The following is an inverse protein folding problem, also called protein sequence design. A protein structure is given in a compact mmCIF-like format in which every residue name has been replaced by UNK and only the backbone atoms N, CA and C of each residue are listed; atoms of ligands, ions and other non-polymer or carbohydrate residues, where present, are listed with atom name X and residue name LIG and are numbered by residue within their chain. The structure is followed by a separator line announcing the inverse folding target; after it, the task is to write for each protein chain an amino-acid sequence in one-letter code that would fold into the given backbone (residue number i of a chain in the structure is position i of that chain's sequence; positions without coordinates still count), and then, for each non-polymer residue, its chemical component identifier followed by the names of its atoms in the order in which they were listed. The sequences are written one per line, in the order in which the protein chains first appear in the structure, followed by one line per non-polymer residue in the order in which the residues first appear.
data_IF_812485470974
#
_entry.id   IF_812485470974
#
_cell.length_a   1.000
_cell.length_b   1.000
_cell.length_c   1.000
_cell.angle_alpha   90.00
_cell.angle_beta   90.00
_cell.angle_gamma   90.00
#
_symmetry.space_group_name_H-M   'P 1'
#
loop_
_entity.id
_entity.type
_entity.pdbx_description
1 polymer ?
#
# COMPACT_ATOMS: atom_id res chain seq x y z
N UNK A 1 -8.10 -20.22 -4.84
CA UNK A 1 -7.23 -20.41 -6.02
C UNK A 1 -7.95 -20.51 -7.04
N UNK A 2 -7.38 -19.28 -8.52
CA UNK A 2 -7.96 -19.14 -9.36
C UNK A 2 -6.87 -19.94 -10.62
N UNK A 3 -7.44 -20.43 -11.15
CA UNK A 3 -6.81 -21.31 -12.05
C UNK A 3 -7.05 -20.98 -13.68
N UNK A 4 -6.58 -20.07 -14.57
CA UNK A 4 -6.27 -19.95 -15.98
C UNK A 4 -5.84 -21.28 -17.03
N UNK A 5 -6.76 -21.07 -17.79
CA UNK A 5 -6.61 -22.34 -19.11
C UNK A 5 -6.51 -21.28 -19.83
N UNK A 6 -4.99 -20.66 -20.83
CA UNK A 6 -4.87 -19.93 -21.70
C UNK A 6 -3.93 -20.47 -22.48
N UNK A 7 -3.45 -20.33 -23.73
CA UNK A 7 -2.44 -20.55 -24.78
C UNK A 7 -1.69 -19.41 -24.76
N UNK A 8 -2.26 -17.85 -24.24
CA UNK A 8 -1.14 -16.82 -23.83
C UNK A 8 -0.63 -16.96 -22.66
N UNK A 9 -0.81 -17.41 -21.51
CA UNK A 9 -0.39 -17.85 -20.30
C UNK A 9 0.59 -19.42 -20.12
N UNK A 10 1.66 -19.08 -19.39
CA UNK A 10 2.48 -20.00 -18.83
C UNK A 10 2.73 -19.66 -17.77
N UNK A 11 2.61 -20.83 -16.92
CA UNK A 11 3.22 -20.44 -15.43
C UNK A 11 4.12 -22.19 -14.91
N UNK A 12 5.20 -21.20 -14.17
CA UNK A 12 6.01 -22.87 -13.57
C UNK A 12 5.93 -22.91 -12.29
N UNK A 13 5.11 -22.09 -11.36
CA UNK A 13 4.42 -22.26 -10.31
C UNK A 13 5.33 -21.62 -9.26
N UNK A 14 6.12 -20.62 -9.63
CA UNK A 14 7.26 -19.46 -9.30
C UNK A 14 6.69 -18.37 -10.14
N UNK A 15 6.89 -18.26 -11.27
CA UNK A 15 6.15 -17.01 -12.24
C UNK A 15 5.43 -16.89 -12.86
N UNK A 16 4.59 -16.28 -13.46
CA UNK A 16 3.74 -16.51 -14.46
C UNK A 16 4.09 -15.41 -15.74
N UNK A 17 4.10 -15.91 -16.73
CA UNK A 17 4.33 -14.99 -17.99
C UNK A 17 2.98 -14.78 -18.86
N UNK A 18 2.54 -13.57 -19.04
CA UNK A 18 1.22 -13.63 -19.95
C UNK A 18 1.48 -13.02 -21.42
N UNK A 19 1.03 -13.06 -22.41
CA UNK A 19 1.05 -12.10 -23.38
C UNK A 19 -0.32 -11.82 -23.62
N UNK A 20 -0.19 -10.27 -23.36
CA UNK A 20 -1.74 -9.50 -24.02
C UNK A 20 -1.65 -8.66 -24.65
N UNK A 21 -2.54 -8.54 -25.24
CA UNK A 21 -2.88 -7.40 -26.29
C UNK A 21 -3.21 -6.11 -26.41
N UNK A 22 -2.53 -5.36 -26.31
CA UNK A 22 -3.17 -3.89 -25.75
C UNK A 22 -3.74 -2.74 -26.91
N UNK A 23 -5.25 -2.62 -26.91
CA UNK A 23 -5.75 -1.74 -28.13
C UNK A 23 -5.57 -0.32 -27.66
N UNK A 24 -5.35 0.33 -28.16
CA UNK A 24 -5.00 1.86 -28.52
C UNK A 24 -5.41 2.50 -29.47
N UNK A 25 -6.38 3.50 -30.04
CA UNK A 25 -6.48 4.31 -31.02
C UNK A 25 -5.63 5.43 -31.04
N UNK A 26 -5.11 5.83 -32.10
CA UNK A 26 -4.00 6.79 -32.33
C UNK A 26 -4.87 7.70 -32.96
N UNK A 27 -4.88 9.08 -33.36
CA UNK A 27 -5.53 10.57 -33.42
C UNK A 27 -4.45 11.21 -34.26
N UNK A 28 -5.26 11.86 -35.28
CA UNK A 28 -4.86 13.01 -35.73
C UNK A 28 -5.85 13.96 -36.94
N UNK A 29 -5.34 14.90 -36.07
CA UNK A 29 -6.33 16.19 -36.98
C UNK A 29 -5.77 15.94 -38.20
N UNK A 30 -6.78 16.39 -38.72
CA UNK A 30 -6.39 16.42 -40.49
C UNK A 30 -7.76 17.75 -41.14
N UNK A 31 -7.86 18.17 -42.91
CA UNK A 31 -8.25 19.04 -42.81
C UNK A 31 -9.95 18.62 -42.77
N UNK A 32 -9.93 16.88 -43.23
CA UNK A 32 -10.97 16.66 -43.42
C UNK A 32 -12.10 16.41 -42.17
N UNK A 33 -11.06 16.24 -40.96
CA UNK A 33 -12.30 15.93 -39.39
C UNK A 33 -10.34 14.99 -38.70
N UNK A 34 -11.07 14.25 -37.50
CA UNK A 34 -10.66 13.61 -37.10
C UNK A 34 -10.10 12.08 -37.70
N UNK A 35 -9.11 12.24 -38.01
CA UNK A 35 -8.82 10.72 -37.94
C UNK A 35 -8.49 9.90 -36.92
N UNK A 36 -9.18 8.25 -36.99
CA UNK A 36 -8.75 7.59 -35.67
C UNK A 36 -7.96 6.00 -36.46
N UNK A 37 -7.02 6.08 -35.47
CA UNK A 37 -6.24 4.63 -36.24
C UNK A 37 -6.19 3.79 -34.72
N UNK A 38 -6.67 2.63 -34.97
CA UNK A 38 -6.74 1.54 -34.03
C UNK A 38 -5.18 0.82 -34.19
N UNK A 39 -4.68 1.07 -32.83
CA UNK A 39 -3.23 -0.02 -32.88
C UNK A 39 -3.64 -1.23 -31.84
N UNK A 40 -2.56 -2.08 -32.06
CA UNK A 40 -2.58 -3.02 -31.42
C UNK A 40 -0.87 -3.56 -30.89
N UNK A 41 -1.00 -3.63 -29.40
CA UNK A 41 0.69 -3.39 -28.91
C UNK A 41 0.53 -4.70 -28.06
N UNK A 42 1.42 -5.62 -28.66
CA UNK A 42 1.68 -7.09 -27.80
C UNK A 42 2.94 -6.50 -26.50
N UNK A 43 2.28 -7.03 -25.57
CA UNK A 43 3.16 -7.27 -24.34
C UNK A 43 3.05 -8.81 -23.27
N UNK A 44 4.15 -8.77 -23.33
CA UNK A 44 4.61 -9.51 -22.63
C UNK A 44 5.03 -9.70 -21.03
N UNK A 45 3.91 -9.80 -20.05
CA UNK A 45 4.19 -9.85 -18.67
C UNK A 45 4.85 -10.62 -17.57
N UNK A 46 5.38 -10.59 -17.07
CA UNK A 46 5.98 -11.21 -16.10
C UNK A 46 5.88 -10.93 -14.80
N UNK A 47 4.96 -11.86 -13.83
CA UNK A 47 4.70 -11.84 -12.71
C UNK A 47 4.97 -12.90 -11.73
N UNK A 48 5.92 -12.15 -10.67
CA UNK A 48 6.46 -13.31 -9.86
C UNK A 48 5.20 -13.53 -8.82
N UNK A 49 4.80 -15.07 -8.57
CA UNK A 49 3.80 -15.46 -7.71
C UNK A 49 3.97 -15.82 -5.87
N UNK A 50 5.40 -15.27 -5.40
CA UNK A 50 5.16 -15.51 -3.97
C UNK A 50 5.59 -14.10 -3.68
N UNK A 51 5.08 -13.65 -3.11
CA UNK A 51 4.56 -12.32 -2.14
C UNK A 51 6.36 -12.18 -1.20
N UNK A 52 6.70 -10.91 -1.12
CA UNK A 52 8.06 -10.97 -0.53
C UNK A 52 7.36 -10.42 1.32
N UNK A 53 8.60 -11.18 1.93
CA UNK A 53 7.82 -9.85 3.56
C UNK A 53 8.14 -8.90 2.86
N UNK A 54 7.48 -8.22 3.57
CA UNK A 54 7.69 -6.34 3.29
C UNK A 54 7.39 -5.64 4.61
N UNK A 55 8.34 -4.86 4.49
CA UNK A 55 8.22 -3.64 5.94
C UNK A 55 7.96 -2.49 4.90
N UNK A 56 7.14 -1.86 5.90
CA UNK A 56 6.71 -0.88 5.65
C UNK A 56 7.25 0.52 6.88
N UNK A 57 7.26 1.65 6.74
CA UNK A 57 7.95 2.68 7.07
C UNK A 57 7.08 3.48 7.17
N UNK A 58 6.41 4.42 7.87
CA UNK A 58 5.42 5.43 8.14
C UNK A 58 5.96 6.53 8.85
N UNK A 59 5.91 7.64 7.81
CA UNK A 59 6.46 9.10 8.53
C UNK A 59 5.08 9.55 8.96
N UNK A 60 4.63 9.79 10.39
CA UNK A 60 4.03 9.84 11.04
C UNK A 60 3.21 8.98 11.50
N UNK A 61 4.06 7.96 12.24
CA UNK A 61 3.33 6.33 12.60
C UNK A 61 2.40 6.62 13.69
N UNK A 62 2.77 7.77 14.58
CA UNK A 62 2.25 8.22 15.84
C UNK A 62 0.56 9.25 15.04
N UNK A 63 0.98 9.55 14.22
CA UNK A 63 -0.28 10.27 13.90
C UNK A 63 -1.58 8.80 13.88
N UNK A 64 -3.38 9.45 13.58
CA UNK A 64 -4.12 9.04 13.87
C UNK A 64 -4.42 7.99 12.57
N UNK A 65 -3.83 8.08 11.40
CA UNK A 65 -3.20 6.77 10.40
C UNK A 65 -2.57 6.44 10.47
N UNK A 66 -1.62 6.21 11.40
CA UNK A 66 -0.28 5.12 11.85
C UNK A 66 -0.55 4.50 12.65
N UNK A 67 -1.19 5.13 13.97
CA UNK A 67 -1.69 4.46 15.01
C UNK A 67 -3.18 3.29 14.82
N UNK A 68 -3.48 3.83 14.06
CA UNK A 68 -5.00 3.01 13.59
C UNK A 68 -4.61 2.18 12.55
N UNK A 69 -3.67 2.17 11.62
CA UNK A 69 -3.39 1.11 10.76
C UNK A 69 -2.07 -0.19 11.46
N UNK A 70 -1.63 0.16 12.07
CA UNK A 70 -0.91 -0.53 12.94
C UNK A 70 -1.79 -1.12 13.68
N UNK A 71 -2.45 -0.66 14.70
CA UNK A 71 -3.57 -0.92 15.36
C UNK A 71 -4.23 -2.23 14.53
N UNK A 72 -4.84 -1.71 13.62
CA UNK A 72 -5.47 -2.31 12.50
C UNK A 72 -5.06 -4.00 12.20
N UNK A 73 -3.93 -4.24 11.88
CA UNK A 73 -3.15 -5.13 11.50
C UNK A 73 -2.80 -6.07 12.80
N UNK A 74 -2.66 -5.89 14.08
CA UNK A 74 -2.68 -6.50 15.09
C UNK A 74 -4.03 -7.04 15.59
N UNK A 75 -5.06 -6.04 15.56
CA UNK A 75 -6.20 -6.41 15.63
C UNK A 75 -7.09 -7.95 14.58
N UNK A 76 -6.42 -7.38 13.45
CA UNK A 76 -7.02 -9.11 12.35
C UNK A 76 -5.84 -10.36 12.59
N UNK A 77 -4.48 -9.67 12.83
CA UNK A 77 -3.83 -10.76 12.99
C UNK A 77 -3.59 -11.77 14.71
N UNK A 78 -4.48 -10.92 14.96
CA UNK A 78 -4.78 -11.61 16.60
C UNK A 78 -6.53 -12.33 16.76
N UNK A 79 -7.25 -11.95 15.64
CA UNK A 79 -8.84 -11.97 15.45
C UNK A 79 -9.37 -11.61 16.68
N UNK A 80 -9.28 -10.42 17.07
CA UNK A 80 -9.60 -9.58 18.26
C UNK A 80 -11.31 -9.35 17.60
N UNK A 81 -11.93 -9.51 18.62
CA UNK A 81 -13.26 -9.05 19.06
C UNK A 81 -13.39 -8.03 20.38
N UNK A 82 -14.74 -6.90 19.81
CA UNK A 82 -14.79 -6.22 20.67
C UNK A 82 -16.31 -5.85 21.06
N UNK A 83 -16.98 -5.26 22.14
CA UNK A 83 -18.55 -5.26 22.01
C UNK A 83 -19.22 -4.03 21.68
N UNK A 84 -20.04 -3.93 21.48
CA UNK A 84 -20.75 -2.41 21.48
C UNK A 84 -22.14 -2.79 21.58
N UNK A 85 -22.83 -1.61 21.32
CA UNK A 85 -24.65 -1.63 21.87
C UNK A 85 -25.30 -2.91 20.62
N UNK A 86 -24.40 -2.86 19.07
CA UNK A 86 -25.24 -3.37 18.41
C UNK A 86 -24.68 -4.95 18.37
N UNK A 87 -23.79 -5.62 19.47
CA UNK A 87 -23.30 -7.24 19.70
C UNK A 87 -21.53 -6.35 19.83
N UNK A 88 -21.56 -8.27 19.27
CA UNK A 88 -19.64 -8.66 19.23
C UNK A 88 -19.60 -8.39 17.79
N UNK A 89 -18.49 -7.32 17.39
CA UNK A 89 -18.01 -7.21 16.37
C UNK A 89 -16.57 -8.07 16.28
N UNK A 90 -15.95 -8.10 14.99
CA UNK A 90 -14.90 -8.82 14.69
C UNK A 90 -13.80 -7.85 14.10
N UNK A 91 -12.44 -8.15 14.33
CA UNK A 91 -11.84 -7.16 13.47
C UNK A 91 -11.81 -7.63 11.46
N UNK A 92 -11.81 -6.43 10.75
CA UNK A 92 -11.32 -7.29 9.28
C UNK A 92 -10.75 -5.91 8.95
N UNK A 93 -10.94 -6.14 7.57
CA UNK A 93 -10.17 -5.09 6.40
C UNK A 93 -11.11 -4.22 5.97
N UNK A 94 -12.51 -3.95 5.94
CA UNK A 94 -13.77 -3.50 5.37
C UNK A 94 -12.78 -2.41 4.98
N UNK A 95 -13.38 -1.66 3.54
CA UNK A 95 -12.78 -0.49 3.12
C UNK A 95 -11.33 -1.10 2.10
N UNK A 96 -10.76 -1.67 2.54
CA UNK A 96 -9.59 -2.17 1.73
C UNK A 96 -10.17 -3.12 -0.15
N UNK A 97 -10.00 -1.97 -1.05
CA UNK A 97 -10.32 -2.47 -2.11
C UNK A 97 -9.55 -3.95 -2.49
N UNK A 98 -8.19 -4.14 -1.79
CA UNK A 98 -7.57 -5.19 -2.01
C UNK A 98 -7.80 -6.39 -1.46
N UNK A 99 -8.36 -6.32 0.12
CA UNK A 99 -8.99 -7.39 1.05
C UNK A 99 -10.67 -7.64 0.72
N UNK A 100 -11.28 -6.72 0.93
CA UNK A 100 -12.70 -6.80 0.62
C UNK A 100 -13.77 -6.88 -0.56
N UNK A 101 -12.91 -6.33 -1.34
CA UNK A 101 -13.65 -6.00 -3.28
C UNK A 101 -13.65 -7.36 -3.93
N UNK A 102 -14.25 -7.72 -4.70
CA UNK A 102 -14.46 -8.57 -5.81
C UNK A 102 -14.37 -7.61 -7.38
N UNK A 103 -13.64 -8.65 -8.31
CA UNK A 103 -13.76 -8.32 -9.65
C UNK A 103 -14.56 -9.31 -10.39
N UNK A 104 -15.39 -9.05 -11.63
CA UNK A 104 -16.51 -9.60 -12.67
C UNK A 104 -15.67 -10.20 -13.41
N UNK A 105 -15.54 -11.22 -13.52
CA UNK A 105 -14.28 -12.37 -14.54
C UNK A 105 -15.90 -12.34 -15.79
N UNK A 106 -16.80 -12.62 -15.70
CA UNK A 106 -17.94 -12.64 -16.27
C UNK A 106 -19.28 -13.65 -16.22
N UNK A 107 -19.58 -14.59 -17.29
CA UNK A 107 -20.52 -15.40 -17.06
C UNK A 107 -20.51 -16.41 -16.93
N UNK A 108 -21.18 -17.67 -15.86
CA UNK A 108 -20.84 -18.92 -16.55
C UNK A 108 -22.42 -19.46 -17.00
N UNK A 109 -23.37 -18.86 -17.23
CA UNK A 109 -23.84 -19.39 -18.03
C UNK A 109 -25.65 -19.48 -17.04
N UNK A 110 -25.45 -19.49 -15.65
CA UNK A 110 -26.10 -19.09 -15.31
C UNK A 110 -26.33 -17.79 -14.20
N UNK A 111 -24.68 -17.52 -13.77
CA UNK A 111 -24.89 -16.58 -13.13
C UNK A 111 -23.85 -15.34 -12.91
N UNK A 112 -23.12 -14.23 -12.72
CA UNK A 112 -22.41 -13.48 -12.75
C UNK A 112 -21.17 -13.59 -11.85
N UNK A 113 -20.11 -14.10 -12.29
CA UNK A 113 -18.86 -14.43 -11.53
C UNK A 113 -17.79 -13.46 -11.68
N UNK A 114 -17.65 -13.70 -9.84
CA UNK A 114 -16.99 -12.84 -9.05
C UNK A 114 -15.84 -13.58 -8.46
N UNK A 115 -14.36 -12.74 -7.80
CA UNK A 115 -13.78 -13.30 -7.44
C UNK A 115 -13.14 -12.94 -6.41
N UNK A 116 -12.45 -12.46 -5.32
CA UNK A 116 -11.70 -11.81 -4.43
C UNK A 116 -11.08 -11.23 -5.41
N UNK A 117 -10.73 -9.80 -5.21
CA UNK A 117 -9.43 -9.13 -5.97
C UNK A 117 -8.14 -9.63 -5.73
N UNK A 118 -7.66 -10.27 -4.12
CA UNK A 118 -6.85 -10.97 -3.76
C UNK A 118 -6.16 -12.51 -4.48
N UNK A 119 -7.37 -12.77 -5.08
CA UNK A 119 -7.38 -14.38 -5.92
C UNK A 119 -7.39 -14.09 -6.98
N UNK A 120 -6.89 -13.05 -7.86
CA UNK A 120 -6.29 -12.93 -8.98
C UNK A 120 -4.99 -13.03 -9.67
N UNK A 121 -4.18 -12.44 -8.74
CA UNK A 121 -3.00 -12.90 -8.28
C UNK A 121 -2.24 -13.00 -6.87
N UNK A 122 -1.43 -13.40 -6.55
CA UNK A 122 -0.94 -13.66 -5.38
C UNK A 122 -0.50 -12.22 -5.06
N UNK A 123 -0.84 -11.92 -3.66
CA UNK A 123 -0.14 -10.34 -3.13
C UNK A 123 -0.46 -10.54 -1.90
N UNK A 124 0.42 -9.73 -1.46
CA UNK A 124 0.26 -9.30 0.24
C UNK A 124 -1.02 -9.43 1.20
N UNK A 125 -0.97 -10.05 1.88
CA UNK A 125 -1.76 -9.63 3.22
C UNK A 125 -1.10 -8.83 3.92
N UNK A 126 -2.04 -7.63 4.66
CA UNK A 126 -1.46 -6.82 5.62
C UNK A 126 -1.18 -7.30 6.63
N UNK A 127 -1.98 -8.53 7.42
CA UNK A 127 -1.00 -9.48 8.24
C UNK A 127 0.32 -9.81 8.20
N UNK A 128 1.02 -9.74 6.94
CA UNK A 128 2.42 -10.18 6.80
C UNK A 128 3.10 -8.97 7.09
N UNK A 129 2.88 -7.25 6.87
CA UNK A 129 3.50 -6.61 6.90
C UNK A 129 4.24 -6.31 8.26
N UNK A 130 5.68 -5.79 8.45
CA UNK A 130 6.34 -5.31 9.54
C UNK A 130 6.28 -3.87 9.43
N UNK A 131 5.36 -3.01 10.30
CA UNK A 131 5.30 -1.54 10.34
C UNK A 131 6.20 -1.32 11.61
N UNK A 132 6.89 -0.38 11.35
CA UNK A 132 7.34 0.47 11.91
C UNK A 132 7.54 2.23 11.45
N UNK A 133 8.18 3.24 12.15
CA UNK A 133 8.52 3.92 11.37
C UNK A 133 8.99 5.58 12.30
N UNK A 134 8.51 6.88 12.11
CA UNK A 134 8.96 8.06 12.52
C UNK A 134 7.89 8.99 13.00
N UNK A 135 8.07 9.92 13.98
CA UNK A 135 6.97 10.51 14.17
C UNK A 135 8.11 11.83 15.17
N UNK A 136 7.59 13.40 14.92
CA UNK A 136 7.80 14.45 15.57
C UNK A 136 7.18 14.35 17.37
N UNK A 137 6.72 13.37 17.42
CA UNK A 137 5.94 13.45 18.57
C UNK A 137 6.43 11.60 19.21
N UNK A 138 7.10 11.37 20.38
CA UNK A 138 7.50 10.23 21.18
C UNK A 138 6.91 9.50 22.28
N UNK A 139 5.29 9.95 21.92
CA UNK A 139 4.50 8.64 22.47
C UNK A 139 4.46 7.52 21.79
N UNK A 140 4.18 6.82 22.61
CA UNK A 140 4.22 5.01 22.16
C UNK A 140 2.41 4.85 21.55
N UNK A 141 2.74 3.86 20.56
CA UNK A 141 1.34 3.98 19.69
C UNK A 141 0.05 3.81 20.46
N UNK A 142 -0.08 3.18 21.87
CA UNK A 142 -0.97 3.25 22.56
C UNK A 142 -1.81 4.31 22.98
N UNK A 143 -0.79 5.05 23.60
CA UNK A 143 -0.90 6.89 23.80
C UNK A 143 -1.64 7.61 22.66
N UNK A 144 -0.50 7.11 21.29
CA UNK A 144 -1.20 7.50 19.89
C UNK A 144 -2.37 7.67 19.71
N UNK A 145 -2.92 5.99 19.84
CA UNK A 145 -4.33 5.02 19.52
C UNK A 145 -4.97 6.05 20.35
N UNK A 146 -5.10 6.38 22.26
CA UNK A 146 -6.04 7.07 22.82
C UNK A 146 -5.83 8.60 22.32
N UNK A 147 -5.16 9.20 21.76
CA UNK A 147 -5.14 10.50 21.27
C UNK A 147 -6.06 10.32 19.98
N UNK A 148 -5.92 9.68 19.26
CA UNK A 148 -6.44 9.70 17.82
C UNK A 148 -8.06 9.49 18.08
N UNK A 149 -8.61 8.50 19.33
CA UNK A 149 -9.90 8.38 19.66
C UNK A 149 -10.95 7.38 18.39
N UNK A 150 -9.70 6.66 17.69
CA UNK A 150 -10.53 5.87 16.93
C UNK A 150 -10.98 4.55 16.84
N UNK A 151 -10.68 4.14 17.84
CA UNK A 151 -10.54 2.52 18.16
C UNK A 151 -11.89 2.77 19.46
N UNK A 152 -12.92 1.61 19.68
CA UNK A 152 -13.44 1.52 20.55
C UNK A 152 -12.46 1.17 21.78
N UNK A 153 -13.35 1.74 22.98
CA UNK A 153 -12.08 1.80 24.36
C UNK A 153 -11.89 0.34 24.94
N UNK A 154 -12.56 -0.86 24.38
CA UNK A 154 -12.44 -2.19 24.37
C UNK A 154 -11.14 -2.60 23.81
N UNK A 155 -11.32 -2.73 22.32
CA UNK A 155 -10.47 -2.71 21.50
C UNK A 155 -9.16 -2.32 22.40
N UNK A 156 -8.82 -0.68 22.15
CA UNK A 156 -7.58 -0.23 22.66
C UNK A 156 -7.04 -0.90 23.65
N UNK A 157 -7.99 -1.39 24.81
CA UNK A 157 -7.00 -1.93 26.11
C UNK A 157 -6.89 -3.17 25.42
N UNK A 158 -7.30 -4.24 24.49
CA UNK A 158 -6.74 -5.02 24.20
C UNK A 158 -5.88 -5.31 23.17
N UNK A 159 -5.43 -3.76 22.16
CA UNK A 159 -4.04 -3.77 21.36
C UNK A 159 -3.40 -3.25 22.27
N UNK A 160 -3.05 -2.90 23.80
CA UNK A 160 -2.22 -2.00 24.67
C UNK A 160 -1.11 -3.03 24.37
N UNK A 161 -0.91 -4.42 24.67
CA UNK A 161 0.00 -5.00 25.31
C UNK A 161 1.18 -5.29 23.70
N UNK A 162 0.08 -5.05 22.02
CA UNK A 162 1.15 -4.53 21.44
C UNK A 162 1.57 -3.14 20.88
N UNK A 163 0.79 -2.36 21.39
CA UNK A 163 0.77 -0.68 20.73
C UNK A 163 1.61 -0.20 21.28
N UNK A 164 1.63 -0.49 23.12
CA UNK A 164 2.37 0.66 23.72
C UNK A 164 3.97 0.13 23.62
N UNK A 165 4.36 -0.98 23.36
CA UNK A 165 5.96 -1.06 23.21
C UNK A 165 6.38 -0.61 21.85
N UNK A 166 5.51 0.48 21.20
CA UNK A 166 6.11 0.57 19.70
C UNK A 166 6.14 2.19 20.19
N UNK A 167 7.25 3.03 20.33
CA UNK A 167 7.81 4.05 20.19
C UNK A 167 8.43 4.35 18.90
N UNK A 168 7.76 5.62 18.08
CA UNK A 168 8.13 5.94 17.11
C UNK A 168 9.89 6.37 16.88
N UNK A 169 10.46 6.19 16.03
CA UNK A 169 11.61 6.60 15.88
C UNK A 169 11.54 8.38 15.47
N UNK A 170 12.56 9.15 16.45
CA UNK A 170 12.91 10.67 16.61
C UNK A 170 12.89 10.79 14.54
N UNK A 171 11.95 11.69 14.64
CA UNK A 171 11.95 12.30 12.84
C UNK A 171 12.80 13.02 13.00
N UNK A 172 13.59 13.09 10.90
CA UNK A 172 14.56 13.67 10.09
C UNK A 172 15.69 12.14 10.37
N UNK A 173 15.56 11.19 8.90
CA UNK A 173 16.25 9.89 8.65
C UNK A 173 17.77 9.98 8.55
N UNK A 174 17.92 9.01 8.97
CA UNK A 174 19.42 8.63 8.69
C UNK A 174 19.74 7.20 7.94
N UNK A 175 20.13 7.33 6.65
CA UNK A 175 19.67 6.00 5.86
C UNK A 175 20.47 4.52 6.37
N UNK A 176 21.43 4.96 7.30
CA UNK A 176 22.44 3.74 7.31
C UNK A 176 21.84 2.61 8.54
N UNK A 177 20.56 2.83 8.71
CA UNK A 177 20.00 1.47 9.74
C UNK A 177 19.38 0.22 9.02
N UNK A 178 18.96 0.52 7.86
CA UNK A 178 18.33 -0.61 7.38
C UNK A 178 19.41 -2.00 7.43
N UNK A 179 19.17 -3.43 8.03
CA UNK A 179 19.59 -4.14 7.66
C UNK A 179 19.82 -4.71 6.04
N UNK A 180 20.52 -4.84 5.43
CA UNK A 180 20.79 -5.28 4.10
C UNK A 180 20.26 -6.70 3.60
N UNK A 181 19.40 -7.49 4.61
CA UNK A 181 18.61 -8.43 4.28
C UNK A 181 17.12 -8.53 4.52
N UNK A 182 16.69 -7.41 4.16
CA UNK A 182 15.30 -6.88 4.05
C UNK A 182 15.19 -6.69 2.64
N UNK A 183 14.28 -7.71 2.06
CA UNK A 183 14.20 -7.21 0.09
C UNK A 183 13.21 -6.74 -0.30
N UNK A 184 12.39 -6.09 0.99
CA UNK A 184 11.40 -5.39 0.43
C UNK A 184 11.06 -4.36 1.69
N UNK A 185 11.34 -2.86 1.29
CA UNK A 185 10.66 -2.32 2.38
C UNK A 185 10.35 -1.08 1.53
N UNK A 186 8.78 -0.60 1.89
CA UNK A 186 7.87 0.57 1.44
C UNK A 186 7.90 1.59 2.69
N UNK A 187 8.53 3.31 2.36
CA UNK A 187 8.42 4.22 2.56
C UNK A 187 6.81 5.24 2.97
N UNK A 188 6.03 5.46 3.41
CA UNK A 188 4.95 5.91 3.05
C UNK A 188 4.98 7.34 4.07
N UNK A 189 4.45 8.14 3.36
CA UNK A 189 4.16 9.58 4.18
C UNK A 189 2.99 9.83 4.65
N UNK A 190 2.52 9.65 5.83
CA UNK A 190 0.87 10.03 6.47
C UNK A 190 1.03 10.98 7.31
N UNK A 191 2.22 11.57 7.39
CA UNK A 191 2.54 12.81 8.40
C UNK A 191 1.40 13.70 7.98
N UNK A 192 1.73 15.19 8.72
CA UNK A 192 0.75 16.54 8.35
C UNK A 192 1.50 17.03 6.83
N UNK A 193 -0.04 17.61 6.20
CA UNK A 193 -0.15 17.96 4.56
C UNK A 193 1.41 19.17 5.02
N UNK A 194 2.38 19.10 4.40
CA UNK A 194 3.24 20.39 4.14
C UNK A 194 2.48 21.25 2.92
N UNK A 195 3.96 22.17 3.27
CA UNK A 195 3.44 23.76 1.62
C UNK A 195 4.33 23.12 0.91
N UNK A 196 3.74 23.74 -0.18
CA UNK A 196 4.30 23.67 -1.51
C UNK A 196 5.90 23.95 -1.42
N UNK A 197 6.92 23.49 -1.98
CA UNK A 197 8.64 23.79 -2.23
C UNK A 197 8.47 24.17 -3.66
N UNK A 198 9.19 25.66 -3.76
CA UNK A 198 9.60 26.28 -5.10
C UNK A 198 10.62 25.50 -5.71
N UNK A 199 9.59 25.26 -7.39
CA UNK A 199 10.61 24.50 -8.37
C UNK A 199 11.45 25.24 -8.87
N UNK A 200 12.76 25.23 -8.73
CA UNK A 200 13.48 26.41 -9.71
C UNK A 200 14.95 25.61 -10.36
N UNK A 201 15.19 26.26 -11.14
CA UNK A 201 16.82 25.82 -11.51
C UNK A 201 17.89 25.74 -10.76
N UNK A 202 18.78 24.75 -10.44
CA UNK A 202 19.63 24.89 -9.29
C UNK A 202 19.49 24.73 -8.11
N UNK A 203 18.12 24.16 -8.04
CA UNK A 203 17.21 24.06 -6.66
C UNK A 203 17.00 22.44 -6.71
N UNK A 204 16.23 22.47 -7.42
CA UNK A 204 15.33 20.90 -6.94
C UNK A 204 14.80 20.41 -8.71
N UNK A 205 15.02 21.18 -9.55
CA UNK A 205 14.79 20.20 -10.77
C UNK A 205 15.22 19.07 -11.15
N UNK A 206 16.82 19.24 -10.70
CA UNK A 206 17.54 17.74 -11.50
C UNK A 206 17.63 16.97 -10.38
N UNK A 207 18.46 15.53 -10.28
CA UNK A 207 18.71 14.71 -9.07
C UNK A 207 19.74 15.28 -8.73
N UNK A 208 20.92 15.46 -9.42
CA UNK A 208 21.96 16.41 -9.03
C UNK A 208 21.50 17.77 -7.90
N UNK A 209 20.82 18.41 -8.65
CA UNK A 209 20.32 19.73 -7.64
C UNK A 209 20.10 19.39 -6.40
N UNK A 210 18.94 18.54 -6.17
CA UNK A 210 18.28 18.56 -4.78
C UNK A 210 19.51 17.61 -4.20
N UNK A 211 20.27 17.17 -4.37
CA UNK A 211 21.15 16.27 -3.52
C UNK A 211 22.53 17.55 -3.32
N UNK A 212 22.82 18.65 -4.05
CA UNK A 212 23.54 19.94 -3.89
C UNK A 212 23.26 20.65 -2.61
N UNK A 213 21.30 20.94 -2.89
CA UNK A 213 20.92 21.76 -1.90
C UNK A 213 20.39 20.78 -0.65
N UNK A 214 20.75 19.91 -0.57
CA UNK A 214 20.40 19.40 0.35
C UNK A 214 22.04 19.29 1.61
N UNK A 215 23.12 19.28 0.74
CA UNK A 215 24.47 19.38 0.94
C UNK A 215 24.55 20.62 1.53
N UNK A 216 23.93 21.68 0.90
CA UNK A 216 24.28 23.03 1.04
C UNK A 216 23.11 23.52 2.12
N UNK A 217 22.41 22.49 3.20
CA UNK A 217 20.97 22.62 3.63
C UNK A 217 21.00 24.53 3.35
N UNK A 218 19.83 23.88 2.12
CA UNK A 218 19.42 25.30 0.93
C UNK A 218 17.74 24.99 2.21
N UNK A 219 17.30 26.42 2.19
CA UNK A 219 15.90 26.43 2.84
C UNK A 219 14.57 25.63 2.33
N UNK A 220 14.86 25.78 1.38
CA UNK A 220 13.69 25.00 -0.05
C UNK A 220 13.67 23.90 0.20
#
# INVERSE_FOLDING_TARGET
QLIVDSPHVRCDGNEIETTFQYRKNHFSHTPEGLKVSPKLHEYLFKTQLKPKKTGVLLVGIGGNNGSTSVGAVFANKKHMTWRTKEGLHTANYFGSITQASTVHLGWDGEQQVHVPFNEIIPILSPNDLVIDGWDINNKNLYEAMIRAKVFEPELQEKLRPYMEPIVPMPSIYYPDFIASNQECVVVLWTANTERYTDVTEGLNMTAEDILMSIEKSADE
#
